data_IF_766593297927
#
_entry.id   IF_766593297927
#
_cell.length_a   1.000
_cell.length_b   1.000
_cell.length_c   1.000
_cell.angle_alpha   90.00
_cell.angle_beta   90.00
_cell.angle_gamma   90.00
#
_symmetry.space_group_name_H-M   'P 1'
#
loop_
_entity.id
_entity.type
_entity.pdbx_description
1 polymer ?
#
# COMPACT_ATOMS: atom_id res chain seq x y z
N UNK A 1 -5.06 4.81 -26.80
CA UNK A 1 -4.58 6.13 -27.08
C UNK A 1 -3.29 6.77 -26.62
N UNK A 2 -2.29 6.66 -27.00
CA UNK A 2 -1.19 6.82 -26.11
C UNK A 2 -0.88 8.57 -25.81
N UNK A 3 0.34 9.08 -24.97
CA UNK A 3 0.27 10.60 -24.20
C UNK A 3 -0.04 11.31 -25.79
N UNK A 4 1.19 11.18 -26.30
CA UNK A 4 1.49 12.27 -27.32
C UNK A 4 -0.03 12.06 -28.31
N UNK A 5 -1.11 11.32 -28.69
CA UNK A 5 -2.14 10.97 -28.93
C UNK A 5 -3.27 12.51 -28.35
N UNK A 6 -2.93 11.57 -27.04
CA UNK A 6 -4.03 12.41 -26.08
C UNK A 6 -3.53 13.87 -25.68
N UNK A 7 -2.18 14.37 -25.78
CA UNK A 7 -1.55 15.87 -25.72
C UNK A 7 -2.16 16.18 -27.14
N UNK A 8 -2.37 15.85 -27.73
CA UNK A 8 -2.39 16.34 -29.66
C UNK A 8 -4.45 16.50 -29.41
N UNK A 9 -4.69 15.62 -28.96
CA UNK A 9 -6.51 15.73 -29.03
C UNK A 9 -6.71 17.23 -28.08
N UNK A 10 -6.20 16.97 -26.91
CA UNK A 10 -6.11 18.05 -25.90
C UNK A 10 -6.48 19.38 -26.27
N UNK A 11 -5.00 19.62 -26.96
CA UNK A 11 -4.78 20.92 -27.35
C UNK A 11 -5.27 21.20 -28.97
N UNK A 12 -6.17 20.54 -29.40
CA UNK A 12 -6.78 20.82 -30.77
C UNK A 12 -8.38 20.63 -30.18
N UNK A 13 -9.02 20.23 -28.86
CA UNK A 13 -10.15 20.36 -28.15
C UNK A 13 -10.29 21.74 -27.80
N UNK A 14 -9.31 22.51 -27.39
CA UNK A 14 -9.32 23.83 -27.19
C UNK A 14 -8.66 24.61 -27.55
N UNK A 15 -8.29 24.55 -29.52
CA UNK A 15 -8.53 25.52 -30.53
C UNK A 15 -7.03 26.12 -30.63
N UNK A 16 -5.89 25.10 -29.56
CA UNK A 16 -4.42 25.79 -29.49
C UNK A 16 -3.84 25.51 -30.81
N UNK A 17 -3.08 26.26 -30.97
CA UNK A 17 -1.59 26.07 -31.99
C UNK A 17 -0.25 25.40 -30.86
N UNK A 18 0.59 24.52 -31.55
CA UNK A 18 1.68 23.88 -31.08
C UNK A 18 2.42 25.26 -30.64
N UNK A 19 2.11 26.47 -31.37
CA UNK A 19 2.93 27.69 -30.68
C UNK A 19 2.42 28.34 -29.31
N UNK A 20 0.91 27.94 -29.62
CA UNK A 20 0.57 28.60 -28.51
C UNK A 20 0.45 27.64 -26.92
N UNK A 21 0.52 27.00 -27.29
CA UNK A 21 0.77 25.74 -26.15
C UNK A 21 1.78 25.84 -25.67
N UNK A 22 3.26 26.41 -25.84
CA UNK A 22 4.31 26.50 -25.88
C UNK A 22 4.64 27.71 -25.27
N UNK A 23 3.62 28.53 -25.80
CA UNK A 23 3.95 30.16 -25.23
C UNK A 23 2.99 30.26 -23.80
N UNK A 24 2.04 29.53 -23.54
CA UNK A 24 1.38 29.15 -22.43
C UNK A 24 2.21 28.08 -21.56
N UNK A 25 3.16 27.41 -21.55
CA UNK A 25 3.74 26.56 -21.13
C UNK A 25 4.95 26.76 -20.28
N UNK A 26 5.77 27.99 -21.42
CA UNK A 26 7.07 28.52 -20.89
C UNK A 26 7.81 27.64 -21.39
N UNK A 27 7.86 27.14 -22.83
CA UNK A 27 9.13 25.96 -23.38
C UNK A 27 8.68 26.43 -25.02
N UNK A 28 9.83 25.59 -25.27
CA UNK A 28 9.69 25.94 -27.14
C UNK A 28 8.47 24.99 -28.00
N UNK A 29 8.02 25.39 -29.06
CA UNK A 29 7.56 25.10 -29.87
C UNK A 29 7.83 23.57 -30.27
N UNK A 30 9.10 23.49 -30.13
CA UNK A 30 9.76 22.34 -31.07
C UNK A 30 9.74 21.24 -29.47
N UNK A 31 9.68 21.32 -28.53
CA UNK A 31 9.49 20.53 -27.24
C UNK A 31 8.08 20.45 -27.19
N UNK A 32 6.93 20.92 -27.71
CA UNK A 32 5.58 20.22 -27.93
C UNK A 32 5.49 19.65 -28.77
N UNK A 33 6.21 19.94 -30.04
CA UNK A 33 6.32 19.39 -31.65
C UNK A 33 6.78 17.43 -30.82
N UNK A 34 7.76 17.59 -30.93
CA UNK A 34 8.21 16.23 -30.03
C UNK A 34 7.40 15.20 -29.09
N UNK A 35 6.77 16.23 -28.17
CA UNK A 35 5.82 15.52 -27.43
C UNK A 35 4.70 14.77 -28.11
N UNK A 36 4.39 15.54 -28.82
CA UNK A 36 2.96 15.11 -29.53
C UNK A 36 3.75 13.77 -31.36
N UNK A 37 4.52 13.98 -31.09
CA UNK A 37 5.39 12.92 -32.20
C UNK A 37 5.73 11.82 -31.43
N UNK A 38 5.81 11.69 -30.39
CA UNK A 38 6.29 10.74 -29.57
C UNK A 38 7.77 10.44 -29.44
N UNK A 39 8.43 11.49 -29.58
CA UNK A 39 10.34 12.13 -29.35
C UNK A 39 10.81 12.37 -28.05
N UNK A 40 9.86 12.98 -27.60
CA UNK A 40 10.34 13.01 -26.30
C UNK A 40 9.64 13.22 -25.42
N UNK A 41 9.38 13.08 -23.95
CA UNK A 41 8.40 13.37 -23.20
C UNK A 41 8.60 14.62 -22.34
N UNK A 42 7.71 15.22 -21.52
CA UNK A 42 7.50 16.00 -20.50
C UNK A 42 8.21 15.64 -19.22
N UNK A 43 9.16 16.31 -18.29
CA UNK A 43 9.21 16.25 -16.94
C UNK A 43 7.81 16.39 -16.23
N UNK A 44 8.05 15.51 -15.26
CA UNK A 44 7.00 15.55 -13.83
C UNK A 44 6.50 17.05 -14.09
N UNK A 45 7.14 18.05 -13.49
CA UNK A 45 6.67 19.31 -13.20
C UNK A 45 6.14 19.94 -14.70
N UNK A 46 6.52 19.42 -15.57
CA UNK A 46 5.28 20.12 -16.79
C UNK A 46 4.18 19.33 -17.11
N UNK A 47 4.45 17.82 -16.92
CA UNK A 47 3.21 16.78 -16.12
C UNK A 47 2.08 17.50 -16.20
N UNK A 48 2.53 18.00 -14.72
CA UNK A 48 1.38 18.81 -13.56
C UNK A 48 0.94 19.66 -14.21
N UNK A 49 1.69 20.87 -14.44
CA UNK A 49 1.04 22.03 -15.47
C UNK A 49 0.29 21.86 -16.81
N UNK A 50 1.29 20.49 -17.08
CA UNK A 50 -0.21 20.32 -18.50
C UNK A 50 -1.62 19.81 -17.50
N UNK A 51 -1.59 18.62 -16.73
CA UNK A 51 -2.43 18.52 -15.72
C UNK A 51 -3.71 19.30 -14.83
N UNK A 52 -2.77 20.44 -15.05
CA UNK A 52 -3.57 21.72 -14.09
C UNK A 52 -4.21 22.25 -14.94
N UNK A 53 -3.62 23.01 -16.34
CA UNK A 53 -3.73 23.71 -17.53
C UNK A 53 -5.47 22.71 -17.93
N UNK A 54 -5.20 21.41 -18.56
CA UNK A 54 -6.16 20.89 -19.23
C UNK A 54 -7.24 20.32 -18.28
N UNK A 55 -7.17 20.26 -17.22
CA UNK A 55 -7.92 20.24 -16.16
C UNK A 55 -8.85 18.75 -16.47
N UNK A 56 -7.29 17.59 -16.25
CA UNK A 56 -7.19 16.00 -16.52
C UNK A 56 -6.27 15.56 -15.89
N UNK A 57 -6.55 14.60 -15.09
CA UNK A 57 -5.01 13.61 -14.35
C UNK A 57 -4.06 13.54 -14.93
N UNK A 58 -2.82 13.64 -14.25
CA UNK A 58 -1.69 12.97 -14.82
C UNK A 58 -2.25 11.48 -15.23
N UNK A 59 -2.90 10.88 -14.79
CA UNK A 59 -3.27 9.22 -15.47
C UNK A 59 -4.39 9.46 -16.67
N UNK A 60 -4.85 10.10 -16.69
CA UNK A 60 -5.48 10.07 -18.44
C UNK A 60 -4.99 10.53 -19.06
N UNK A 61 -3.84 11.38 -18.81
CA UNK A 61 -2.44 12.33 -19.84
C UNK A 61 -1.85 11.20 -20.15
N UNK A 62 -1.56 10.19 -19.39
CA UNK A 62 -0.35 8.96 -19.96
C UNK A 62 -0.73 7.83 -20.22
N UNK A 63 -1.86 7.52 -19.64
CA UNK A 63 -2.45 5.64 -20.01
C UNK A 63 -3.03 5.78 -21.01
N UNK A 64 -2.50 4.29 -21.44
CA UNK A 64 -3.16 4.27 -22.94
C UNK A 64 -4.51 3.41 -22.61
N UNK A 65 -5.85 3.66 -22.30
CA UNK A 65 -6.90 3.07 -22.54
C UNK A 65 -7.13 2.40 -23.69
N UNK A 66 -6.10 1.21 -24.25
CA UNK A 66 -6.62 0.06 -24.63
C UNK A 66 -6.32 -1.20 -23.33
N UNK A 67 -7.24 -1.71 -22.52
CA UNK A 67 -7.10 -3.13 -22.59
C UNK A 67 -6.32 -3.72 -22.74
N UNK A 68 -4.89 -3.72 -22.25
CA UNK A 68 -3.34 -4.62 -22.63
C UNK A 68 -3.00 -4.55 -21.06
N UNK A 69 -3.45 -4.29 -20.20
CA UNK A 69 -2.90 -5.14 -19.23
C UNK A 69 -2.61 -7.09 -18.99
N UNK A 70 -1.78 -7.54 -20.27
CA UNK A 70 -1.50 -8.55 -20.47
C UNK A 70 -1.49 -9.53 -19.20
N UNK A 71 -2.18 -9.22 -17.66
CA UNK A 71 -2.27 -10.52 -16.66
C UNK A 71 -3.29 -10.92 -16.58
N UNK A 72 -3.95 -12.10 -18.05
CA UNK A 72 -4.39 -13.13 -17.76
C UNK A 72 -4.45 -14.10 -16.97
N UNK A 73 -5.01 -13.62 -15.10
CA UNK A 73 -4.50 -14.35 -14.48
C UNK A 73 -6.20 -15.71 -14.57
N UNK A 74 -6.12 -16.42 -14.00
CA UNK A 74 -7.18 -17.66 -14.24
C UNK A 74 -8.06 -17.10 -13.04
N UNK A 75 -8.71 -16.27 -12.96
CA UNK A 75 -9.39 -14.63 -12.10
C UNK A 75 -10.39 -15.00 -11.32
N UNK A 76 -11.15 -16.19 -11.01
CA UNK A 76 -12.56 -16.27 -10.68
C UNK A 76 -12.04 -17.21 -9.44
N UNK A 77 -11.39 -18.54 -9.84
CA UNK A 77 -10.99 -18.82 -8.34
C UNK A 77 -10.17 -18.27 -7.36
N UNK A 78 -8.91 -17.68 -8.06
CA UNK A 78 -7.87 -17.03 -7.37
C UNK A 78 -8.05 -15.98 -6.45
N UNK A 79 -9.21 -14.94 -7.12
CA UNK A 79 -9.60 -13.75 -6.73
C UNK A 79 -10.53 -14.07 -5.38
N UNK A 80 -11.65 -15.39 -5.89
CA UNK A 80 -11.86 -15.48 -4.45
C UNK A 80 -11.50 -16.06 -3.48
N UNK A 81 -10.39 -16.78 -3.23
CA UNK A 81 -9.53 -17.56 -2.38
C UNK A 81 -8.94 -16.10 -1.89
N UNK A 82 -8.28 -14.93 -2.44
CA UNK A 82 -7.53 -14.36 -1.98
C UNK A 82 -8.77 -13.08 -1.14
N UNK A 83 -10.43 -13.17 -1.47
CA UNK A 83 -11.05 -12.33 -0.98
C UNK A 83 -11.21 -13.06 0.57
N UNK A 84 -11.66 -14.33 0.65
CA UNK A 84 -12.13 -15.30 1.56
C UNK A 84 -10.89 -15.17 2.93
N UNK A 85 -9.77 -15.06 2.26
CA UNK A 85 -8.05 -15.15 3.13
C UNK A 85 -8.07 -13.76 3.53
N UNK A 86 -8.50 -12.87 3.25
CA UNK A 86 -7.97 -10.81 3.18
C UNK A 86 -9.10 -11.10 4.46
N UNK A 87 -10.41 -11.29 3.96
CA UNK A 87 -11.36 -11.24 5.18
C UNK A 87 -11.43 -12.06 6.33
N UNK A 88 -10.89 -13.10 6.33
CA UNK A 88 -10.04 -13.54 7.18
C UNK A 88 -9.31 -13.16 8.09
N UNK A 89 -8.43 -13.12 7.55
CA UNK A 89 -6.72 -12.42 7.92
C UNK A 89 -7.33 -10.97 8.71
N UNK A 90 -7.63 -9.78 8.13
CA UNK A 90 -8.81 -8.53 8.81
C UNK A 90 -9.71 -9.11 10.41
N UNK A 91 -10.16 -10.44 9.93
CA UNK A 91 -10.73 -9.96 11.51
C UNK A 91 -9.77 -10.96 12.36
N UNK A 92 -9.34 -11.99 12.19
CA UNK A 92 -8.01 -12.03 12.95
C UNK A 92 -7.30 -11.21 13.64
N UNK A 93 -6.58 -10.40 12.84
CA UNK A 93 -5.89 -9.16 13.15
C UNK A 93 -6.44 -8.52 14.23
N UNK A 94 -8.07 -8.34 14.28
CA UNK A 94 -8.70 -7.49 14.67
C UNK A 94 -9.15 -8.30 16.33
N UNK A 95 -8.98 -9.48 16.34
CA UNK A 95 -8.97 -10.40 17.29
C UNK A 95 -8.27 -10.60 18.47
N UNK A 96 -6.67 -10.44 17.76
CA UNK A 96 -5.23 -10.52 18.44
C UNK A 96 -4.72 -9.72 18.98
N UNK A 97 -3.86 -9.68 18.23
CA UNK A 97 -2.87 -7.93 18.95
C UNK A 97 -3.31 -6.81 18.92
N UNK A 98 -4.12 -6.62 18.25
CA UNK A 98 -4.84 -5.01 17.96
C UNK A 98 -6.06 -5.03 18.66
N UNK A 99 -6.78 -6.08 18.81
CA UNK A 99 -8.19 -6.26 19.98
C UNK A 99 -8.15 -7.03 20.98
N UNK A 100 -6.25 -6.85 21.60
CA UNK A 100 -6.45 -7.25 23.10
C UNK A 100 -6.89 -8.67 23.03
N UNK A 101 -6.49 -9.53 22.74
CA UNK A 101 -6.50 -11.09 22.49
C UNK A 101 -5.69 -11.44 22.84
N UNK A 102 -6.35 -12.85 23.63
CA UNK A 102 -5.54 -13.55 24.31
C UNK A 102 -4.33 -14.21 23.93
N UNK A 103 -3.30 -14.27 24.54
CA UNK A 103 -1.85 -15.11 24.56
C UNK A 103 -2.15 -16.46 24.63
N UNK A 104 -1.36 -17.36 23.72
CA UNK A 104 -1.44 -18.84 24.10
C UNK A 104 -0.44 -19.00 24.50
N UNK A 105 0.03 -20.87 24.22
CA UNK A 105 0.56 -21.10 24.74
C UNK A 105 2.12 -20.78 24.05
N UNK A 106 2.96 -19.86 24.49
CA UNK A 106 4.48 -19.94 23.85
C UNK A 106 5.00 -21.00 23.38
N UNK A 107 5.09 -20.77 21.75
CA UNK A 107 5.84 -21.96 20.79
C UNK A 107 7.54 -22.14 21.18
N UNK A 108 8.04 -20.66 21.20
CA UNK A 108 9.56 -20.37 21.04
C UNK A 108 9.76 -20.22 22.34
N UNK A 109 11.08 -19.93 22.81
CA UNK A 109 11.48 -19.52 24.39
C UNK A 109 11.05 -18.30 24.13
N UNK A 110 10.21 -17.86 24.98
CA UNK A 110 10.04 -15.80 25.54
C UNK A 110 9.45 -15.60 24.73
N UNK A 111 8.57 -16.34 23.33
CA UNK A 111 7.60 -15.72 22.79
C UNK A 111 5.92 -15.33 22.96
N UNK A 112 5.76 -14.79 23.07
CA UNK A 112 3.99 -14.00 22.63
C UNK A 112 3.69 -14.23 21.54
N UNK A 113 2.66 -15.38 21.50
CA UNK A 113 2.11 -16.19 20.98
C UNK A 113 0.13 -15.73 20.84
N UNK A 114 -0.39 -15.38 19.06
CA UNK A 114 -1.33 -15.24 19.57
C UNK A 114 -2.31 -16.12 18.35
N UNK A 115 -3.19 -16.73 18.57
CA UNK A 115 -3.98 -17.73 17.81
C UNK A 115 -5.47 -17.24 17.66
N UNK A 116 -5.53 -17.42 16.30
CA UNK A 116 -7.19 -17.36 15.78
C UNK A 116 -7.67 -18.46 14.79
N UNK A 117 -8.50 -19.14 14.97
CA UNK A 117 -9.32 -20.00 14.04
C UNK A 117 -10.53 -19.96 14.02
N UNK A 118 -10.76 -19.43 13.01
CA UNK A 118 -12.45 -19.47 12.07
C UNK A 118 -12.57 -20.32 11.23
N UNK A 119 -13.06 -21.32 11.04
CA UNK A 119 -13.44 -22.64 9.93
C UNK A 119 -12.36 -23.20 9.64
N UNK A 120 -12.03 -23.63 8.65
CA UNK A 120 -10.73 -24.05 7.71
C UNK A 120 -9.53 -23.00 8.18
N UNK A 121 -9.47 -22.01 8.69
CA UNK A 121 -8.48 -21.37 8.67
C UNK A 121 -7.90 -21.08 9.82
N UNK A 122 -6.64 -21.16 9.85
CA UNK A 122 -5.96 -20.78 11.41
C UNK A 122 -5.04 -19.80 10.86
N UNK A 123 -4.69 -18.52 11.76
CA UNK A 123 -3.54 -17.48 11.85
C UNK A 123 -3.21 -17.61 13.01
N UNK A 124 -1.38 -17.20 13.36
CA UNK A 124 -0.77 -17.09 14.19
C UNK A 124 -0.11 -15.65 14.37
N UNK A 125 -0.16 -15.25 15.15
CA UNK A 125 0.92 -14.08 15.33
C UNK A 125 1.97 -14.18 16.55
N UNK A 126 3.36 -14.43 16.26
CA UNK A 126 3.97 -15.12 17.64
C UNK A 126 5.58 -13.60 17.11
N UNK A 127 5.56 -13.12 18.55
CA UNK A 127 7.01 -12.43 18.55
C UNK A 127 7.63 -12.53 19.75
N UNK A 128 8.82 -11.71 19.47
CA UNK A 128 9.62 -11.51 20.56
C UNK A 128 9.81 -10.34 21.00
N UNK A 129 10.09 -9.99 22.42
CA UNK A 129 10.63 -8.66 22.50
C UNK A 129 9.20 -7.72 22.85
N UNK A 130 9.83 -6.33 22.69
CA UNK A 130 8.81 -5.58 23.87
C UNK A 130 9.15 -4.03 22.82
N UNK A 131 10.21 -3.45 23.45
CA UNK A 131 10.23 -2.01 22.91
C UNK A 131 11.12 -1.93 21.61
N UNK A 132 12.04 -3.11 21.68
CA UNK A 132 12.78 -3.89 20.04
C UNK A 132 11.93 -5.22 19.90
N UNK A 133 11.46 -5.39 18.91
CA UNK A 133 10.95 -6.68 18.74
C UNK A 133 10.88 -7.30 16.99
N UNK A 134 10.87 -8.15 17.05
CA UNK A 134 10.51 -9.03 15.98
C UNK A 134 9.57 -9.92 15.76
N UNK A 135 8.19 -10.21 15.02
CA UNK A 135 7.81 -11.25 14.90
C UNK A 135 7.18 -12.36 13.60
N UNK A 136 6.87 -12.54 13.24
CA UNK A 136 5.64 -13.24 12.33
C UNK A 136 4.11 -13.43 11.95
N UNK A 137 3.53 -12.90 11.58
CA UNK A 137 2.27 -13.29 11.08
C UNK A 137 2.14 -14.54 10.37
N UNK A 138 0.97 -15.47 10.68
CA UNK A 138 1.10 -16.62 9.18
C UNK A 138 -0.30 -17.19 9.10
N UNK A 139 -0.78 -17.42 7.76
CA UNK A 139 -2.17 -17.73 7.86
C UNK A 139 -2.34 -19.53 7.15
N UNK A 140 -3.03 -20.20 7.79
CA UNK A 140 -2.83 -21.65 6.87
C UNK A 140 -4.37 -22.18 6.94
N UNK A 141 -4.79 -22.71 5.36
CA UNK A 141 -6.24 -23.44 5.34
C UNK A 141 -6.03 -24.92 5.58
N UNK A 142 -6.51 -25.70 5.77
CA UNK A 142 -6.59 -27.22 6.22
C UNK A 142 -5.20 -27.42 6.19
N UNK A 143 -4.57 -27.06 7.30
CA UNK A 143 -2.90 -27.10 8.07
C UNK A 143 -1.96 -26.55 6.50
N UNK A 144 -2.53 -26.30 5.25
CA UNK A 144 -1.36 -26.07 4.16
C UNK A 144 -1.21 -24.37 4.48
N UNK A 145 0.08 -24.01 4.70
CA UNK A 145 0.31 -22.69 4.79
C UNK A 145 -0.06 -21.82 3.23
N UNK A 146 -0.85 -20.21 3.63
CA UNK A 146 -1.41 -19.63 2.41
C UNK A 146 -0.25 -18.60 2.21
N UNK A 147 0.02 -17.81 3.11
CA UNK A 147 0.22 -15.83 3.38
C UNK A 147 1.22 -16.45 4.96
N UNK A 148 2.13 -15.46 4.76
CA UNK A 148 3.56 -15.24 6.13
C UNK A 148 3.80 -13.54 5.72
N UNK A 149 3.46 -12.86 6.43
CA UNK A 149 4.67 -11.66 7.01
C UNK A 149 5.48 -11.12 8.31
N UNK A 150 6.86 -11.71 8.07
CA UNK A 150 7.49 -11.46 8.78
C UNK A 150 7.55 -9.19 9.44
N UNK A 151 7.75 -8.81 10.44
CA UNK A 151 8.02 -7.85 10.75
C UNK A 151 9.06 -7.78 12.14
N UNK A 152 9.56 -6.61 11.73
CA UNK A 152 10.73 -5.96 13.17
C UNK A 152 10.60 -4.29 13.34
N UNK A 153 10.39 -4.21 14.28
CA UNK A 153 10.14 -2.91 14.83
C UNK A 153 10.78 -2.53 16.00
N UNK A 154 11.06 -1.01 16.17
CA UNK A 154 11.42 -0.55 17.70
C UNK A 154 10.48 0.83 17.83
N UNK A 155 10.48 1.16 19.46
CA UNK A 155 10.30 2.12 20.07
C UNK A 155 11.22 3.15 20.25
N UNK A 156 11.40 4.31 19.60
CA UNK A 156 12.29 5.32 19.77
C UNK A 156 11.90 5.96 20.63
N UNK A 157 10.78 6.45 21.28
CA UNK A 157 10.81 7.52 22.33
C UNK A 157 9.60 7.35 23.66
N UNK A 158 9.82 7.79 24.59
CA UNK A 158 8.73 7.47 25.71
C UNK A 158 7.37 7.81 25.21
N UNK A 159 7.40 8.71 24.62
CA UNK A 159 5.99 9.50 23.87
C UNK A 159 4.84 8.37 23.19
N UNK A 160 5.49 7.38 22.73
CA UNK A 160 5.20 6.32 21.73
C UNK A 160 4.06 5.55 22.70
N UNK A 161 2.45 5.55 22.25
CA UNK A 161 1.71 4.73 23.11
C UNK A 161 1.28 3.22 22.06
N UNK A 162 1.09 2.02 23.19
CA UNK A 162 0.73 1.00 22.45
C UNK A 162 -0.50 0.91 22.11
N UNK A 163 -1.40 1.88 23.13
CA UNK A 163 -3.03 1.99 22.97
C UNK A 163 -3.16 2.63 21.22
N UNK A 164 -2.76 3.28 21.20
CA UNK A 164 -2.24 4.68 19.79
C UNK A 164 -2.35 3.28 18.53
N UNK A 165 -0.85 2.63 18.50
CA UNK A 165 -0.71 1.58 17.82
C UNK A 165 -1.91 0.97 17.86
N UNK A 166 -2.68 -0.11 18.77
CA UNK A 166 -2.85 -0.88 18.89
C UNK A 166 -4.51 -0.16 18.17
N UNK A 167 -5.19 0.58 18.33
CA UNK A 167 -6.14 1.31 17.49
C UNK A 167 -6.18 1.60 16.02
N UNK A 168 -4.98 1.70 15.88
CA UNK A 168 -4.72 1.92 14.53
C UNK A 168 -4.51 0.70 13.95
N UNK A 169 -4.11 0.10 14.23
CA UNK A 169 -3.63 -1.58 13.72
C UNK A 169 -5.55 -2.30 13.52
N UNK A 170 -6.05 -1.89 14.14
CA UNK A 170 -7.52 -2.39 14.52
C UNK A 170 -8.45 -1.88 13.27
N UNK A 171 -7.74 -0.90 12.56
CA UNK A 171 -8.65 -0.04 11.61
C UNK A 171 -7.89 -0.85 10.29
N UNK A 172 -6.89 -1.78 10.07
CA UNK A 172 -6.70 -2.83 8.97
C UNK A 172 -7.83 -2.83 7.82
N UNK A 173 -7.22 -2.14 6.67
CA UNK A 173 -8.27 -2.08 5.53
C UNK A 173 -8.02 -3.18 4.51
N UNK A 174 -9.36 -3.97 3.93
CA UNK A 174 -8.89 -5.25 2.77
C UNK A 174 -8.39 -4.63 1.64
N UNK A 175 -8.12 -3.71 1.39
CA UNK A 175 -7.32 -3.36 0.25
C UNK A 175 -5.90 -3.61 0.51
N UNK A 176 -5.50 -3.08 1.68
CA UNK A 176 -4.01 -3.34 2.17
C UNK A 176 -3.82 -4.06 3.72
N UNK A 177 -4.31 -5.47 3.58
CA UNK A 177 -4.46 -6.11 5.01
C UNK A 177 -3.56 -6.65 5.90
N UNK A 178 -2.23 -5.64 5.85
CA UNK A 178 -0.91 -5.86 6.61
C UNK A 178 -0.60 -5.05 8.07
N UNK A 179 -1.08 -3.81 7.85
CA UNK A 179 -1.07 -2.97 9.08
C UNK A 179 -2.49 -2.36 9.60
N UNK A 180 -1.95 -1.20 9.83
CA UNK A 180 -3.29 0.16 9.64
C UNK A 180 -3.52 0.30 8.35
N UNK A 181 -4.06 1.43 8.47
CA UNK A 181 -4.64 2.71 6.80
C UNK A 181 -3.48 3.15 6.88
N UNK A 182 -2.99 3.73 5.23
CA UNK A 182 -2.24 4.42 5.07
C UNK A 182 -1.58 5.20 5.59
N UNK A 183 -2.60 6.29 6.30
CA UNK A 183 -2.51 7.75 7.33
C UNK A 183 -3.88 7.07 8.19
N UNK A 184 -3.39 7.52 9.35
CA UNK A 184 -4.11 7.73 10.19
C UNK A 184 -3.98 8.79 10.85
N UNK A 185 -4.85 9.66 12.16
CA UNK A 185 -4.57 11.09 12.74
C UNK A 185 -5.31 11.02 13.73
N UNK A 186 -4.79 11.19 15.13
CA UNK A 186 -5.47 11.29 16.26
C UNK A 186 -5.18 12.20 17.39
N UNK A 187 -5.87 14.09 17.93
CA UNK A 187 -5.28 13.76 18.74
C UNK A 187 -3.38 14.97 18.36
N UNK A 188 -2.46 14.42 19.03
CA UNK A 188 -0.88 14.65 18.51
C UNK A 188 -0.38 13.90 18.08
N UNK A 189 -1.25 12.48 17.37
CA UNK A 189 -0.30 11.41 17.15
C UNK A 189 -0.76 11.25 15.62
N UNK A 190 0.85 10.94 15.04
CA UNK A 190 0.26 10.94 13.15
C UNK A 190 0.61 9.21 13.34
N UNK A 191 -0.09 8.49 12.65
CA UNK A 191 0.76 7.39 12.30
C UNK A 191 0.63 7.37 10.26
N UNK A 192 1.89 6.67 9.66
CA UNK A 192 1.72 6.30 8.36
C UNK A 192 2.23 5.01 8.03
N UNK A 193 1.15 4.57 6.56
CA UNK A 193 1.99 2.79 6.31
C UNK A 193 2.45 3.26 5.29
N UNK A 194 3.54 2.75 4.58
CA UNK A 194 4.19 2.82 3.16
C UNK A 194 4.34 1.34 3.24
N UNK A 195 3.48 1.00 1.73
CA UNK A 195 3.27 0.02 1.21
C UNK A 195 4.16 -0.13 -0.28
N UNK A 196 4.68 -1.11 -0.82
CA UNK A 196 5.07 -1.93 -1.85
C UNK A 196 4.87 -3.16 -2.18
N UNK A 197 4.54 -3.05 -3.43
CA UNK A 197 4.28 -4.45 -3.66
C UNK A 197 2.35 -5.03 -4.01
N UNK A 198 2.37 -5.78 -4.30
CA UNK A 198 0.64 -6.64 -3.96
C UNK A 198 1.03 -7.97 -3.01
N UNK A 199 -0.62 -8.41 -2.42
CA UNK A 199 -0.94 -8.90 -1.16
C UNK A 199 0.24 -10.48 -1.64
N UNK A 200 0.39 -10.98 -2.73
CA UNK A 200 1.28 -12.03 -3.26
C UNK A 200 2.73 -11.53 -2.36
N UNK A 201 3.52 -10.66 -2.49
CA UNK A 201 4.66 -9.99 -2.34
C UNK A 201 4.55 -9.21 -2.17
N UNK A 202 4.80 -8.84 -0.86
CA UNK A 202 4.96 -6.97 -0.65
C UNK A 202 6.04 -6.82 0.55
N UNK A 203 6.48 -5.35 0.84
CA UNK A 203 7.20 -4.79 1.72
C UNK A 203 6.67 -3.58 1.90
N UNK A 204 6.45 -3.18 3.50
CA UNK A 204 6.10 -1.43 4.01
C UNK A 204 6.99 -1.51 5.02
N UNK A 205 6.70 -0.25 5.66
CA UNK A 205 7.30 0.58 6.41
C UNK A 205 6.33 1.37 7.10
N UNK A 206 6.14 1.28 8.46
CA UNK A 206 5.23 1.90 9.19
C UNK A 206 5.97 2.88 10.30
N UNK A 207 5.42 4.10 10.59
CA UNK A 207 6.00 4.93 11.35
C UNK A 207 4.84 5.83 12.38
N UNK A 208 5.05 5.77 13.59
CA UNK A 208 3.90 7.02 14.55
C UNK A 208 4.86 7.96 14.61
N UNK A 209 4.48 9.34 14.75
CA UNK A 209 4.70 10.46 15.30
C UNK A 209 4.03 10.98 16.46
N UNK A 210 4.57 11.56 17.46
CA UNK A 210 3.74 12.30 18.19
C UNK A 210 4.35 13.88 18.10
N UNK A 211 3.22 14.53 18.66
CA UNK A 211 3.96 16.27 17.92
C UNK A 211 5.42 16.34 16.94
N UNK A 212 5.01 15.82 15.98
CA UNK A 212 5.78 15.69 14.60
C UNK A 212 7.44 14.92 15.03
N UNK A 213 7.58 14.46 16.15
CA UNK A 213 8.76 13.15 16.46
C UNK A 213 8.29 12.12 16.43
N UNK A 214 9.54 11.43 15.23
CA UNK A 214 8.86 9.94 15.67
C UNK A 214 8.98 9.01 16.82
N UNK A 215 8.05 8.33 17.08
CA UNK A 215 8.58 8.08 18.26
C UNK A 215 8.21 6.11 18.35
N UNK A 216 7.93 5.55 17.16
CA UNK A 216 7.82 4.18 16.88
C UNK A 216 8.74 4.22 15.20
N UNK A 217 9.25 2.75 14.94
CA UNK A 217 9.06 2.13 13.39
C UNK A 217 8.89 0.82 13.52
N UNK A 218 8.68 0.67 12.08
CA UNK A 218 8.20 -1.29 11.90
C UNK A 218 8.38 -1.33 10.43
N UNK A 219 9.58 -2.03 10.27
CA UNK A 219 9.43 -2.68 8.94
C UNK A 219 8.98 -4.13 8.86
N UNK A 220 7.70 -4.28 7.92
CA UNK A 220 7.43 -5.32 7.75
C UNK A 220 7.43 -5.94 5.79
N UNK A 221 7.30 -7.35 5.86
CA UNK A 221 7.36 -7.90 4.43
C UNK A 221 6.71 -9.30 4.69
N UNK A 222 6.40 -9.56 3.15
CA UNK A 222 6.03 -11.06 3.12
C UNK A 222 5.18 -11.07 1.95
N UNK A 223 4.13 -12.33 2.01
CA UNK A 223 3.02 -12.61 0.37
C UNK A 223 2.76 -13.79 0.64
N UNK A 224 2.58 -14.43 -0.58
CA UNK A 224 1.65 -15.80 -0.52
C UNK A 224 2.83 -16.46 0.24
N UNK A 225 2.78 -18.03 0.71
CA UNK A 225 3.40 -19.13 0.95
C UNK A 225 3.07 -20.27 -0.11
N UNK A 226 3.90 -21.03 -0.87
CA UNK A 226 3.29 -22.17 -1.64
C UNK A 226 4.37 -23.32 -1.34
N UNK A 227 3.73 -23.93 -0.66
CA UNK A 227 4.39 -25.55 -0.58
C UNK A 227 4.56 -26.52 -1.41
#
# INVERSE_FOLDING_TARGET
MSFQEQLQVLRKSRGLSQEKLAEIMGISRQAVAKWEIGQSYPDIAKLITLSDFFSVSIDKLVNDYEENCHLCIESSKVNIINEELIDFLCRAKKSTYAGNGSECKASRPSSHDLEYVEDEFKYIDTYLGGEQFSGEEAVWKNDIPLWSMNYVGRILDDAFSGKFLKEVLSLVPKENPYRGPIMYEKGQYKYHCIINGEFEWFQGYEEIYFNNIKVYECFFHGGAVKS
#
